data_IF_867086259982
#
_entry.id   IF_867086259982
#
_cell.length_a   1.000
_cell.length_b   1.000
_cell.length_c   1.000
_cell.angle_alpha   90.00
_cell.angle_beta   90.00
_cell.angle_gamma   90.00
#
_symmetry.space_group_name_H-M   'P 1'
#
loop_
_entity.id
_entity.type
_entity.pdbx_description
1 polymer ?
#
# COMPACT_ATOMS: atom_id res chain seq x y z
N UNK A 1 -19.04 26.13 -9.71
CA UNK A 1 -17.73 25.72 -10.31
C UNK A 1 -16.94 26.62 -9.92
N UNK A 2 -16.15 25.93 -8.81
CA UNK A 2 -14.71 26.43 -7.86
C UNK A 2 -13.67 25.57 -8.85
N UNK A 3 -12.75 25.83 -9.25
CA UNK A 3 -11.56 25.43 -10.27
C UNK A 3 -11.12 25.19 -9.10
N UNK A 4 -10.91 23.53 -8.93
CA UNK A 4 -9.61 23.04 -8.04
C UNK A 4 -8.48 23.25 -8.37
N UNK A 5 -7.41 23.28 -7.53
CA UNK A 5 -6.36 23.41 -8.05
C UNK A 5 -4.98 22.38 -8.77
N UNK A 6 -5.15 23.06 -9.96
CA UNK A 6 -4.27 21.71 -10.78
C UNK A 6 -2.97 21.38 -10.34
N UNK A 7 -2.89 20.66 -9.37
CA UNK A 7 -1.72 20.29 -8.59
C UNK A 7 -1.53 18.99 -9.97
N UNK A 8 -0.07 19.24 -10.01
CA UNK A 8 0.62 18.61 -10.71
C UNK A 8 0.84 17.36 -11.25
N UNK A 9 0.02 16.59 -12.20
CA UNK A 9 -0.83 15.24 -12.46
C UNK A 9 0.55 14.73 -13.15
N UNK A 10 1.98 15.71 -13.39
CA UNK A 10 3.64 15.40 -14.08
C UNK A 10 4.13 14.74 -13.02
N UNK A 11 3.64 14.71 -11.86
CA UNK A 11 4.74 14.04 -11.18
C UNK A 11 4.56 12.44 -10.63
N UNK A 12 3.36 12.06 -10.82
CA UNK A 12 2.57 11.02 -10.72
C UNK A 12 3.01 10.13 -11.95
N UNK A 13 3.04 10.54 -13.21
CA UNK A 13 4.30 9.93 -14.52
C UNK A 13 5.18 10.01 -14.55
N UNK A 14 6.38 10.48 -13.82
CA UNK A 14 7.45 10.21 -13.54
C UNK A 14 7.66 8.93 -13.12
N UNK A 15 7.47 8.70 -11.84
CA UNK A 15 7.12 7.57 -10.58
C UNK A 15 6.76 5.95 -11.32
N UNK A 16 6.15 6.14 -12.94
CA UNK A 16 5.83 5.13 -13.37
C UNK A 16 6.64 5.21 -14.77
N UNK A 17 7.15 5.86 -15.02
CA UNK A 17 8.27 5.99 -16.20
C UNK A 17 9.57 5.13 -15.48
N UNK A 18 9.97 5.72 -14.26
CA UNK A 18 10.97 5.34 -14.01
C UNK A 18 11.32 3.75 -13.53
N UNK A 19 10.07 3.15 -13.99
CA UNK A 19 9.70 1.32 -13.66
C UNK A 19 9.81 0.81 -14.82
N UNK A 20 9.83 1.54 -15.81
CA UNK A 20 10.18 1.27 -17.63
C UNK A 20 11.34 1.81 -18.46
N UNK A 21 12.33 2.07 -16.91
CA UNK A 21 13.90 2.62 -17.56
C UNK A 21 14.75 1.21 -18.09
N UNK A 22 14.84 0.81 -19.12
CA UNK A 22 15.44 -0.09 -19.56
C UNK A 22 16.72 -0.09 -19.39
N UNK A 23 17.09 -0.95 -18.12
CA UNK A 23 18.61 -0.66 -18.05
C UNK A 23 19.39 -0.30 -19.25
N UNK A 24 20.43 0.06 -19.70
CA UNK A 24 21.40 0.20 -21.15
C UNK A 24 22.16 -1.01 -20.21
N UNK A 25 22.52 -1.66 -21.74
CA UNK A 25 23.01 -2.87 -21.70
C UNK A 25 24.03 -3.21 -20.70
N UNK A 26 24.43 -3.79 -19.88
CA UNK A 26 25.85 -3.61 -19.32
C UNK A 26 26.60 -3.20 -20.18
N UNK A 27 27.57 -2.21 -20.10
CA UNK A 27 28.67 -1.56 -20.32
C UNK A 27 29.62 -3.15 -20.01
N UNK A 28 30.43 -3.12 -21.65
CA UNK A 28 31.50 -4.56 -21.06
C UNK A 28 32.46 -4.61 -20.32
N UNK A 29 32.31 -4.83 -19.01
CA UNK A 29 33.38 -5.04 -18.59
C UNK A 29 34.78 -5.03 -19.28
N UNK A 30 36.04 -3.85 -18.64
CA UNK A 30 37.21 -4.12 -19.37
C UNK A 30 38.09 -5.32 -18.34
N UNK A 31 38.81 -5.93 -19.44
CA UNK A 31 39.55 -7.21 -18.78
C UNK A 31 40.30 -6.93 -18.13
N UNK A 32 40.29 -7.85 -16.65
CA UNK A 32 40.81 -7.33 -15.64
C UNK A 32 42.18 -7.82 -15.37
N UNK A 33 43.26 -6.74 -15.30
CA UNK A 33 44.71 -7.10 -15.38
C UNK A 33 44.88 -9.10 -14.42
N UNK A 34 46.03 -9.64 -15.04
CA UNK A 34 45.98 -11.07 -14.53
C UNK A 34 46.51 -11.10 -12.70
N UNK A 35 46.01 -11.33 -11.80
CA UNK A 35 46.28 -11.34 -10.35
C UNK A 35 47.28 -11.82 -10.67
N UNK A 36 48.53 -11.09 -9.82
CA UNK A 36 50.00 -12.12 -9.38
C UNK A 36 49.24 -12.82 -7.99
N UNK A 37 50.10 -14.54 -8.35
CA UNK A 37 50.08 -15.22 -7.23
C UNK A 37 50.45 -14.74 -5.19
N UNK A 38 49.29 -14.68 -4.91
CA UNK A 38 49.82 -14.27 -3.21
C UNK A 38 50.56 -15.33 -2.86
N UNK A 39 51.55 -15.25 -2.44
CA UNK A 39 52.83 -16.19 -1.72
C UNK A 39 51.92 -15.92 -0.06
N UNK A 40 51.55 -17.22 0.35
CA UNK A 40 51.10 -17.64 1.66
C UNK A 40 52.26 -17.48 2.83
N UNK A 41 51.73 -16.14 3.41
CA UNK A 41 52.85 -16.12 4.71
C UNK A 41 52.56 -17.57 5.92
N UNK A 42 53.64 -17.94 6.23
CA UNK A 42 54.06 -18.96 7.02
C UNK A 42 52.90 -18.48 8.21
N UNK A 43 51.98 -19.48 8.88
CA UNK A 43 51.69 -19.43 9.93
C UNK A 43 52.39 -19.60 11.40
N UNK A 44 52.39 -18.07 12.27
CA UNK A 44 52.78 -17.68 13.28
C UNK A 44 51.99 -18.30 14.40
N UNK A 45 52.51 -19.56 14.71
CA UNK A 45 52.32 -20.31 15.76
C UNK A 45 51.25 -19.43 17.38
N UNK A 46 50.33 -19.36 17.53
CA UNK A 46 49.52 -18.81 18.58
C UNK A 46 49.98 -18.92 19.79
N UNK A 47 50.52 -18.13 20.74
CA UNK A 47 50.86 -18.24 22.24
C UNK A 47 49.79 -19.46 23.39
N UNK A 48 50.20 -20.51 23.47
CA UNK A 48 49.53 -21.24 24.28
C UNK A 48 49.34 -20.33 25.82
N UNK A 49 47.83 -19.88 26.15
CA UNK A 49 47.08 -19.45 26.99
C UNK A 49 46.95 -20.28 28.02
N UNK A 50 47.11 -20.22 29.56
CA UNK A 50 46.45 -21.13 30.72
C UNK A 50 44.89 -21.36 30.52
N UNK A 51 44.37 -22.39 30.83
CA UNK A 51 42.96 -22.88 30.42
C UNK A 51 42.76 -21.88 31.82
N UNK A 52 41.28 -20.53 31.52
CA UNK A 52 41.01 -20.07 32.37
C UNK A 52 39.97 -21.20 32.79
N UNK A 53 39.36 -21.09 34.55
CA UNK A 53 39.07 -21.74 35.30
C UNK A 53 37.50 -21.54 34.72
N UNK A 54 36.31 -22.89 34.81
CA UNK A 54 34.97 -22.66 34.73
C UNK A 54 34.06 -21.56 34.90
N UNK A 55 33.76 -20.38 33.84
CA UNK A 55 32.90 -18.88 34.89
C UNK A 55 31.69 -19.93 34.98
N UNK A 56 31.21 -19.46 36.42
CA UNK A 56 29.66 -20.30 36.25
C UNK A 56 28.84 -18.95 35.48
N UNK A 57 27.89 -19.71 34.72
CA UNK A 57 26.76 -18.80 34.38
C UNK A 57 26.33 -18.35 35.28
N UNK A 58 26.84 -16.85 34.92
CA UNK A 58 26.01 -15.74 35.14
C UNK A 58 24.75 -15.51 34.96
N UNK A 59 23.45 -15.42 36.09
CA UNK A 59 21.97 -15.30 36.22
C UNK A 59 21.51 -14.87 34.74
N UNK A 60 20.74 -14.81 33.73
CA UNK A 60 20.42 -13.69 33.01
C UNK A 60 19.98 -12.43 34.01
N UNK A 61 20.75 -11.35 33.79
CA UNK A 61 20.49 -10.39 33.83
C UNK A 61 19.27 -9.42 33.60
N UNK A 62 18.79 -9.88 32.22
CA UNK A 62 17.47 -9.27 31.19
C UNK A 62 16.45 -9.54 32.60
N UNK A 63 15.65 -8.48 32.61
CA UNK A 63 14.22 -9.00 33.30
C UNK A 63 13.57 -9.31 32.30
N UNK A 64 12.77 -10.02 32.64
CA UNK A 64 11.64 -10.45 31.45
C UNK A 64 10.89 -9.87 30.68
N UNK A 65 11.09 -9.73 29.38
CA UNK A 65 10.95 -8.72 28.70
C UNK A 65 9.09 -9.31 28.49
N UNK A 66 8.04 -8.44 29.35
CA UNK A 66 6.67 -8.84 29.24
C UNK A 66 6.62 -8.83 27.79
N UNK A 67 5.82 -9.89 26.90
CA UNK A 67 5.35 -9.88 25.53
C UNK A 67 4.38 -8.53 24.91
N UNK A 68 4.99 -7.48 24.05
CA UNK A 68 4.39 -6.73 23.69
C UNK A 68 3.08 -7.23 23.33
N UNK A 69 1.75 -6.13 23.38
CA UNK A 69 0.95 -7.02 22.71
C UNK A 69 1.48 -6.74 21.17
N UNK A 70 0.70 -7.64 20.11
CA UNK A 70 0.50 -7.28 18.90
C UNK A 70 0.41 -5.94 18.26
N UNK A 71 1.09 -5.47 17.20
CA UNK A 71 0.35 -3.88 17.09
C UNK A 71 -0.79 -3.65 16.16
N UNK A 72 -1.89 -2.70 16.85
CA UNK A 72 -2.90 -2.90 16.34
C UNK A 72 -2.84 -2.86 14.71
N UNK A 73 -3.95 -3.21 13.53
CA UNK A 73 -3.53 -2.95 12.53
C UNK A 73 -4.70 -1.96 12.11
N UNK A 74 -3.71 -0.29 11.68
CA UNK A 74 -4.69 0.28 11.30
C UNK A 74 -5.75 0.51 9.83
N UNK A 75 -6.58 0.71 9.92
CA UNK A 75 -7.63 1.07 9.46
C UNK A 75 -8.31 -0.20 9.27
N UNK A 76 -8.30 -1.62 9.93
CA UNK A 76 -8.63 -2.71 10.15
C UNK A 76 -10.27 -2.64 10.15
N UNK A 77 -10.88 -3.81 8.98
CA UNK A 77 -12.08 -3.64 9.04
C UNK A 77 -12.67 -4.46 7.25
N UNK A 78 -13.79 -4.42 7.48
CA UNK A 78 -14.65 -4.44 5.73
C UNK A 78 -14.80 -3.33 5.56
N UNK A 79 -14.73 -2.11 4.23
CA UNK A 79 -14.74 -1.47 3.70
C UNK A 79 -15.36 -1.72 1.82
N UNK A 80 -16.54 -1.27 2.00
CA UNK A 80 -17.61 -1.03 0.61
C UNK A 80 -16.54 0.18 -0.06
N UNK A 81 -15.93 -0.19 -1.02
CA UNK A 81 -15.21 0.88 -1.77
C UNK A 81 -16.25 1.15 -3.42
N UNK A 82 -15.78 2.18 -4.17
CA UNK A 82 -16.87 3.08 -4.67
C UNK A 82 -15.70 3.98 -5.67
N UNK A 83 -15.13 3.86 -7.35
CA UNK A 83 -15.01 4.36 -7.65
C UNK A 83 -16.13 4.96 -9.06
N UNK A 84 -16.26 6.90 -8.94
CA UNK A 84 -16.80 7.33 -9.58
C UNK A 84 -16.00 7.88 -11.01
N UNK A 85 -16.42 7.63 -11.98
CA UNK A 85 -16.27 8.34 -13.46
C UNK A 85 -16.71 9.50 -13.69
N UNK A 86 -18.30 9.11 -13.64
CA UNK A 86 -19.28 10.40 -13.87
C UNK A 86 -20.60 9.88 -12.71
N UNK A 87 -22.08 10.52 -13.24
CA UNK A 87 -22.94 10.66 -12.65
C UNK A 87 -24.03 9.26 -12.81
N UNK A 88 -23.41 8.47 -13.52
CA UNK A 88 -23.64 6.91 -14.27
C UNK A 88 -23.28 6.11 -14.81
N UNK A 89 -21.91 6.14 -14.03
CA UNK A 89 -20.53 4.98 -14.58
C UNK A 89 -19.39 5.12 -12.84
N UNK A 90 -19.67 3.99 -12.45
CA UNK A 90 -19.11 3.76 -10.98
C UNK A 90 -18.86 2.34 -11.19
N UNK A 91 -17.77 1.53 -10.71
CA UNK A 91 -17.40 0.24 -10.26
C UNK A 91 -17.21 0.92 -8.60
N UNK A 92 -17.65 -0.81 -8.05
CA UNK A 92 -17.89 -0.77 -6.94
C UNK A 92 -16.91 -1.85 -6.59
N UNK A 93 -17.00 -2.26 -5.24
CA UNK A 93 -16.83 -3.47 -4.56
C UNK A 93 -16.04 -3.87 -3.23
N UNK A 94 -15.40 -4.89 -2.45
CA UNK A 94 -15.02 -4.85 -0.62
C UNK A 94 -13.86 -4.57 -0.81
N UNK A 95 -13.29 -4.29 0.30
CA UNK A 95 -11.72 -4.72 0.69
C UNK A 95 -11.88 -5.12 2.19
N UNK A 96 -11.30 -5.98 2.53
CA UNK A 96 -11.07 -6.62 3.62
C UNK A 96 -9.41 -6.11 4.72
N UNK A 97 -9.50 -5.37 5.16
CA UNK A 97 -8.09 -4.69 5.81
C UNK A 97 -8.08 -5.56 7.10
N UNK A 98 -6.99 -6.66 7.03
CA UNK A 98 -6.43 -7.53 7.93
C UNK A 98 -5.14 -7.69 8.63
N UNK A 99 -4.26 -7.33 7.76
CA UNK A 99 -3.28 -7.51 8.28
C UNK A 99 -2.06 -5.91 7.82
N UNK A 100 -0.93 -5.98 9.06
CA UNK A 100 -0.24 -4.65 8.89
C UNK A 100 0.34 -5.00 7.28
N UNK A 101 0.66 -3.70 6.76
CA UNK A 101 1.40 -3.88 5.00
C UNK A 101 2.81 -4.47 5.12
N UNK A 102 3.28 -5.14 5.23
CA UNK A 102 4.20 -5.93 4.98
C UNK A 102 5.80 -5.29 4.89
N UNK A 103 4.97 -4.36 3.67
CA UNK A 103 6.86 -3.79 2.89
C UNK A 103 6.16 -2.41 2.40
N UNK A 104 6.13 -1.59 3.61
CA UNK A 104 5.91 -0.11 3.75
C UNK A 104 7.14 0.89 2.58
N UNK A 105 6.96 0.73 1.38
CA UNK A 105 7.85 1.53 0.33
C UNK A 105 7.41 2.95 0.37
N UNK A 106 5.64 3.37 0.53
CA UNK A 106 5.09 4.44 0.33
C UNK A 106 3.82 4.83 1.33
N UNK A 107 3.76 3.93 1.85
CA UNK A 107 2.95 4.07 3.59
C UNK A 107 3.28 3.64 3.89
N UNK A 108 2.66 4.93 5.11
CA UNK A 108 3.08 4.48 7.03
C UNK A 108 1.75 4.50 7.33
N UNK A 109 1.70 3.98 8.46
CA UNK A 109 0.32 3.49 9.58
C UNK A 109 -0.58 3.05 8.56
N UNK A 110 0.05 1.74 7.92
CA UNK A 110 -0.95 1.04 7.13
C UNK A 110 -1.43 -0.27 7.39
N UNK A 111 -2.81 -0.52 6.86
CA UNK A 111 -3.78 -1.77 6.91
C UNK A 111 -3.59 -2.35 5.15
N UNK A 112 -3.28 -3.85 5.11
CA UNK A 112 -3.37 -4.26 3.96
C UNK A 112 -4.54 -5.37 3.49
N UNK A 113 -5.19 -5.54 2.49
CA UNK A 113 -5.63 -7.25 2.85
C UNK A 113 -6.74 -7.31 1.48
N UNK A 114 -7.36 -8.35 0.76
CA UNK A 114 -7.99 -8.77 -0.10
C UNK A 114 -8.72 -7.84 -0.93
N UNK A 115 -8.97 -6.95 -1.76
CA UNK A 115 -10.25 -6.30 -2.43
C UNK A 115 -10.44 -7.08 -3.59
N UNK A 116 -12.22 -7.46 -3.74
CA UNK A 116 -13.17 -7.67 -4.71
C UNK A 116 -13.63 -6.62 -5.27
N UNK A 117 -14.08 -6.61 -6.73
CA UNK A 117 -14.31 -5.80 -7.73
C UNK A 117 -16.14 -6.83 -8.00
N UNK A 118 -17.23 -5.74 -7.83
CA UNK A 118 -18.07 -6.21 -8.24
C UNK A 118 -18.65 -5.62 -9.20
N UNK A 119 -19.92 -6.66 -9.89
CA UNK A 119 -20.48 -6.28 -10.98
C UNK A 119 -22.72 -5.61 -10.31
N UNK A 120 -22.78 -4.72 -10.64
CA UNK A 120 -24.19 -4.24 -10.32
C UNK A 120 -25.27 -5.97 -9.47
N UNK A 121 -25.18 -7.01 -9.88
CA UNK A 121 -26.23 -7.58 -9.18
C UNK A 121 -25.03 -8.82 -8.69
N UNK A 122 -23.59 -8.79 -8.62
CA UNK A 122 -22.79 -9.68 -7.86
C UNK A 122 -21.52 -9.77 -7.78
N UNK A 123 -21.14 -9.91 -6.35
CA UNK A 123 -19.51 -9.54 -6.15
C UNK A 123 -18.56 -10.73 -6.85
N UNK A 124 -17.18 -10.97 -7.29
CA UNK A 124 -16.53 -12.00 -7.88
C UNK A 124 -16.07 -12.86 -6.36
N UNK A 125 -16.33 -14.22 -6.67
CA UNK A 125 -16.01 -15.52 -5.01
C UNK A 125 -14.26 -15.16 -4.99
N UNK A 126 -13.67 -14.72 -6.03
CA UNK A 126 -12.10 -14.65 -5.75
C UNK A 126 -11.47 -13.17 -5.81
N UNK A 127 -10.67 -12.77 -4.80
CA UNK A 127 -10.17 -11.60 -4.54
C UNK A 127 -9.58 -11.11 -5.73
N UNK A 128 -9.50 -9.78 -6.56
CA UNK A 128 -9.02 -9.64 -7.62
C UNK A 128 -7.86 -9.25 -7.79
N UNK A 129 -7.37 -8.75 -6.14
CA UNK A 129 -5.98 -8.17 -5.82
C UNK A 129 -5.93 -8.24 -4.56
N UNK A 130 -5.06 -6.85 -4.22
CA UNK A 130 -5.01 -7.00 -2.53
C UNK A 130 -5.47 -4.63 -2.53
N UNK A 131 -5.94 -4.23 -1.61
CA UNK A 131 -6.06 -2.78 -1.31
C UNK A 131 -5.37 -2.80 -0.27
N UNK A 132 -4.82 -1.32 -0.36
CA UNK A 132 -4.18 -0.84 1.09
C UNK A 132 -4.66 0.43 1.40
N UNK A 133 -4.75 0.75 2.25
CA UNK A 133 -5.28 2.10 3.41
C UNK A 133 -4.04 2.50 4.15
N UNK A 134 -3.40 3.71 4.27
CA UNK A 134 -2.46 4.31 4.94
C UNK A 134 -2.31 5.53 4.68
N UNK A 135 -0.78 5.86 5.76
CA UNK A 135 -0.77 7.06 5.19
C UNK A 135 0.56 7.20 4.25
N UNK A 136 0.48 8.37 2.95
CA UNK A 136 1.36 8.13 2.27
C UNK A 136 2.28 9.86 2.52
N UNK A 137 3.43 9.41 2.37
CA UNK A 137 4.81 10.51 2.69
C UNK A 137 5.23 11.62 1.69
N UNK A 138 5.06 12.48 1.46
CA UNK A 138 5.76 13.11 0.64
C UNK A 138 6.41 14.25 0.83
N UNK A 139 7.74 14.28 1.08
CA UNK A 139 8.62 15.39 1.09
C UNK A 139 8.04 15.63 3.10
N UNK A 140 7.51 16.98 3.24
CA UNK A 140 6.72 16.85 4.38
C UNK A 140 5.23 17.09 4.96
N UNK A 141 4.82 16.77 3.64
CA UNK A 141 3.32 16.00 3.42
C UNK A 141 3.32 15.09 3.88
N UNK A 142 1.74 14.63 4.96
CA UNK A 142 0.98 13.09 4.86
C UNK A 142 -0.32 13.40 4.51
N UNK A 143 -0.34 12.09 3.30
CA UNK A 143 -1.63 12.22 3.05
C UNK A 143 -2.59 10.90 3.15
N UNK A 144 -3.80 11.01 4.03
CA UNK A 144 -4.21 9.90 3.74
C UNK A 144 -4.85 9.42 2.72
N UNK A 145 -4.31 7.93 2.24
CA UNK A 145 -4.37 7.58 0.75
C UNK A 145 -5.01 5.77 0.89
N UNK A 146 -5.01 5.56 -0.34
CA UNK A 146 -5.36 4.34 -0.97
C UNK A 146 -4.72 3.97 -1.80
N UNK A 147 -4.74 2.36 -1.85
CA UNK A 147 -4.24 2.21 -3.66
C UNK A 147 -4.79 0.44 -3.96
N UNK A 148 -4.97 0.34 -4.91
CA UNK A 148 -5.66 -1.01 -5.14
C UNK A 148 -4.46 -1.73 -5.96
N UNK A 149 -3.95 -2.82 -6.28
CA UNK A 149 -3.12 -3.94 -6.69
C UNK A 149 -3.85 -4.79 -7.51
N UNK A 150 -4.01 -4.97 -8.68
CA UNK A 150 -4.76 -6.08 -9.54
C UNK A 150 -4.24 -7.12 -9.85
N UNK A 151 -4.31 -8.63 -9.51
CA UNK A 151 -3.31 -9.60 -9.76
C UNK A 151 -3.44 -10.24 -11.45
N UNK A 152 -4.59 -9.52 -12.07
CA UNK A 152 -4.67 -10.15 -13.27
C UNK A 152 -3.68 -8.97 -13.95
N UNK A 153 -3.63 -7.78 -13.89
CA UNK A 153 -2.72 -6.60 -14.32
C UNK A 153 -1.39 -6.94 -14.36
N UNK A 154 -0.89 -7.63 -12.63
CA UNK A 154 0.36 -7.63 -12.32
C UNK A 154 0.72 -6.26 -11.73
N UNK A 155 -0.26 -5.75 -11.65
CA UNK A 155 0.14 -3.85 -11.04
C UNK A 155 -0.83 -2.82 -10.15
N UNK A 156 -0.53 -2.21 -10.23
CA UNK A 156 -1.57 -1.07 -10.29
C UNK A 156 -2.66 -0.97 -10.63
N UNK A 157 -3.53 -1.04 -10.17
CA UNK A 157 -5.28 -0.74 -10.54
C UNK A 157 -5.45 0.35 -10.31
N UNK A 158 -5.15 1.07 -9.50
CA UNK A 158 -5.96 2.61 -9.06
C UNK A 158 -5.00 2.94 -7.42
N UNK A 159 -5.33 4.22 -7.29
CA UNK A 159 -4.86 4.97 -6.32
C UNK A 159 -5.53 6.28 -5.67
N UNK A 160 -5.79 6.75 -5.09
CA UNK A 160 -6.35 7.83 -4.61
C UNK A 160 -5.83 8.45 -3.64
N UNK A 161 -6.19 9.49 -3.28
CA UNK A 161 -5.35 10.62 -1.46
C UNK A 161 -7.01 11.10 -1.60
N UNK A 162 -6.95 11.07 -0.33
CA UNK A 162 -8.18 11.92 0.35
C UNK A 162 -8.81 13.31 0.43
N UNK A 163 -9.74 13.83 0.08
CA UNK A 163 -9.93 15.52 -0.21
C UNK A 163 -9.54 15.97 1.42
N UNK A 164 -9.69 16.03 2.45
CA UNK A 164 -8.85 16.24 3.41
C UNK A 164 -7.98 15.83 4.43
N UNK A 165 -7.26 14.85 4.04
CA UNK A 165 -6.34 14.04 4.87
C UNK A 165 -7.31 13.59 6.26
N UNK A 166 -8.46 13.13 6.32
CA UNK A 166 -8.66 12.38 7.29
C UNK A 166 -9.52 11.51 6.81
N UNK A 167 -10.17 10.19 7.77
CA UNK A 167 -11.51 9.67 8.16
C UNK A 167 -12.64 10.94 8.20
N UNK A 168 -13.36 10.85 7.38
CA UNK A 168 -14.58 11.46 7.57
C UNK A 168 -15.66 10.51 8.58
N UNK A 169 -16.91 11.04 8.23
CA UNK A 169 -18.07 10.09 8.90
C UNK A 169 -19.65 10.40 7.93
N UNK A 170 -19.25 11.04 6.25
CA UNK A 170 -20.43 11.33 5.91
C UNK A 170 -21.11 11.09 5.32
N UNK A 171 -21.22 9.48 5.44
CA UNK A 171 -21.84 8.37 4.94
C UNK A 171 -22.56 7.54 5.75
N UNK A 172 -23.82 7.70 6.15
CA UNK A 172 -24.50 7.39 7.22
C UNK A 172 -23.94 6.98 8.24
N UNK A 173 -23.12 8.19 8.90
CA UNK A 173 -22.44 8.33 10.00
C UNK A 173 -21.27 6.59 10.29
N UNK A 174 -21.27 6.31 9.23
CA UNK A 174 -20.03 5.56 9.05
C UNK A 174 -18.52 6.08 8.54
N UNK A 175 -17.32 5.51 9.17
CA UNK A 175 -16.08 5.56 9.01
C UNK A 175 -16.15 5.77 7.45
N UNK A 176 -15.66 7.08 6.69
CA UNK A 176 -15.36 7.67 5.54
C UNK A 176 -14.21 7.84 5.10
N UNK A 177 -13.86 7.21 3.76
CA UNK A 177 -12.50 7.69 2.95
C UNK A 177 -13.22 8.59 1.81
N UNK A 178 -12.97 9.81 1.62
CA UNK A 178 -13.63 10.40 0.41
C UNK A 178 -12.49 11.15 -0.58
N UNK A 179 -12.46 10.71 -1.38
CA UNK A 179 -11.22 11.71 -2.24
C UNK A 179 -11.23 11.47 -3.52
N UNK A 180 -10.11 11.88 -4.17
CA UNK A 180 -9.59 11.80 -5.71
C UNK A 180 -8.35 11.16 -6.35
N UNK A 181 -8.55 10.49 -7.48
CA UNK A 181 -7.71 9.91 -7.72
C UNK A 181 -7.56 9.32 -9.16
N UNK A 182 -6.56 8.32 -9.71
CA UNK A 182 -6.14 7.56 -10.62
C UNK A 182 -6.62 6.24 -11.05
N UNK A 183 -8.02 5.64 -11.83
CA UNK A 183 -7.83 4.29 -12.25
C UNK A 183 -7.26 4.18 -13.63
N UNK A 184 -6.61 2.86 -13.60
CA UNK A 184 -5.45 2.40 -14.55
C UNK A 184 -6.44 1.64 -14.94
N UNK A 185 -7.32 1.47 -16.39
CA UNK A 185 -7.52 1.11 -17.32
C UNK A 185 -7.53 -0.15 -17.96
N UNK A 186 -7.72 -1.25 -18.51
CA UNK A 186 -6.88 -2.30 -19.08
C UNK A 186 -5.87 -2.25 -19.99
N UNK A 187 -6.53 -1.20 -20.98
CA UNK A 187 -5.07 -0.81 -22.00
C UNK A 187 -4.43 0.48 -21.79
N UNK A 188 -4.43 0.55 -20.37
CA UNK A 188 -3.11 1.07 -19.84
C UNK A 188 -3.48 2.70 -19.59
N UNK A 189 -5.04 3.11 -20.61
CA UNK A 189 -5.12 4.26 -20.25
C UNK A 189 -5.36 5.02 -18.17
N UNK A 190 -5.49 6.05 -18.07
CA UNK A 190 -5.35 6.83 -16.84
C UNK A 190 -6.87 7.73 -17.04
N UNK A 191 -7.65 7.01 -15.75
CA UNK A 191 -8.52 8.19 -16.11
C UNK A 191 -9.03 8.65 -14.32
N UNK A 192 -9.51 10.25 -14.45
CA UNK A 192 -9.40 11.09 -13.51
C UNK A 192 -10.82 10.25 -12.40
N UNK A 193 -10.43 9.98 -11.56
CA UNK A 193 -11.90 9.14 -10.82
C UNK A 193 -12.34 9.95 -9.24
N UNK A 194 -13.29 10.13 -8.75
CA UNK A 194 -13.76 10.53 -7.49
C UNK A 194 -13.90 9.33 -6.77
N UNK A 195 -13.60 9.30 -5.39
CA UNK A 195 -13.51 7.80 -4.70
C UNK A 195 -14.17 7.80 -3.47
N UNK A 196 -14.79 7.15 -2.91
CA UNK A 196 -15.60 6.72 -2.11
C UNK A 196 -15.14 5.23 -0.84
N UNK A 197 -14.70 5.22 0.39
CA UNK A 197 -14.68 4.06 1.22
C UNK A 197 -15.26 4.45 1.91
N UNK A 198 -15.91 3.04 2.35
CA UNK A 198 -17.12 3.25 3.49
C UNK A 198 -16.92 2.03 4.30
N UNK A 199 -16.67 2.23 5.93
CA UNK A 199 -16.67 1.14 6.34
C UNK A 199 -18.19 0.45 6.83
N UNK A 200 -18.04 -0.78 6.61
CA UNK A 200 -18.94 -1.76 6.67
C UNK A 200 -19.21 -2.75 7.74
N UNK A 201 -19.99 -2.94 8.42
CA UNK A 201 -20.41 -4.61 9.50
C UNK A 201 -19.54 -5.48 8.93
N UNK A 202 -20.05 -6.32 7.85
CA UNK A 202 -19.71 -7.31 7.83
C UNK A 202 -20.29 -8.17 5.88
N UNK A 203 -21.26 -7.69 5.38
CA UNK A 203 -21.77 -7.58 4.12
C UNK A 203 -21.51 -6.33 3.09
N UNK A 204 -20.37 -6.55 2.29
CA UNK A 204 -19.61 -5.64 1.11
C UNK A 204 -20.76 -5.79 0.08
N UNK A 205 -21.47 -6.75 0.08
CA UNK A 205 -22.63 -6.82 -1.41
C UNK A 205 -23.75 -5.81 -1.14
N UNK A 206 -24.51 -6.59 0.35
CA UNK A 206 -25.76 -5.56 0.44
C UNK A 206 -25.52 -4.11 0.93
N UNK A 207 -24.15 -3.87 1.47
CA UNK A 207 -23.81 -2.96 1.89
C UNK A 207 -23.69 -1.49 0.83
N UNK A 208 -23.07 -1.87 -0.05
CA UNK A 208 -22.60 -1.47 -2.05
C UNK A 208 -23.81 -1.06 -2.04
N UNK A 209 -24.27 -1.67 -2.05
CA UNK A 209 -25.64 -1.55 -3.33
C UNK A 209 -26.67 -0.72 -2.40
N UNK A 210 -26.55 -0.86 -1.13
CA UNK A 210 -27.40 0.18 -0.33
C UNK A 210 -26.79 1.70 -0.09
N UNK A 211 -25.24 1.44 -0.22
CA UNK A 211 -24.64 2.78 -0.26
C UNK A 211 -24.47 3.47 -1.33
N UNK A 212 -24.82 3.27 -2.76
CA UNK A 212 -24.55 3.75 -3.83
C UNK A 212 -24.88 4.87 -3.92
N UNK A 213 -26.13 5.27 -3.76
CA UNK A 213 -27.52 6.56 -3.82
C UNK A 213 -26.45 7.60 -3.23
N UNK A 214 -26.15 7.12 -1.75
CA UNK A 214 -25.56 8.09 -1.14
C UNK A 214 -23.93 8.48 -1.50
N UNK A 215 -23.49 7.51 -1.56
CA UNK A 215 -21.97 7.77 -2.33
C UNK A 215 -21.70 8.41 -3.33
N UNK A 216 -22.96 8.22 -4.54
CA UNK A 216 -22.31 8.96 -5.80
C UNK A 216 -23.09 10.46 -5.48
N UNK A 217 -23.81 10.93 -4.83
CA UNK A 217 -23.97 12.16 -4.32
C UNK A 217 -22.64 12.70 -3.49
N UNK A 218 -22.16 11.90 -2.34
CA UNK A 218 -21.40 12.63 -1.96
C UNK A 218 -20.31 12.77 -2.49
N UNK A 219 -19.53 12.06 -3.46
CA UNK A 219 -18.34 12.12 -4.57
C UNK A 219 -18.48 13.37 -5.62
N UNK A 220 -19.78 13.35 -5.95
CA UNK A 220 -20.02 14.15 -6.98
C UNK A 220 -19.86 15.32 -7.06
N UNK A 221 -20.07 16.00 -5.69
CA UNK A 221 -20.44 17.35 -5.12
C UNK A 221 -19.50 17.80 -4.28
N UNK A 222 -18.32 17.06 -3.82
CA UNK A 222 -16.97 17.25 -3.54
C UNK A 222 -15.78 18.68 -4.05
#
# INVERSE_FOLDING_TARGET
>A
MRRLPVFPLWFLLLLVLAACGGNPPPEPTPPQPPTLPVVPNPPTAPPVTPPTPPTLPEPPTEPPTTPQPPAAVPYSGIWAWFVVFDETNYVFGGLSVTQLESAPVLFTDSGEGPYIECTETACADIPSGIGIIGTYVEGSSRNLATAFFDSRLGGLRFVAFDADNRLGNEIEGQETFLGSGIWLADDGSQLDVAVALVRVPEDVTGAAQRLAPSVLRAALFK
#
